data_IF_406643542688
#
_entry.id   IF_406643542688
#
_cell.length_a   1.000
_cell.length_b   1.000
_cell.length_c   1.000
_cell.angle_alpha   90.00
_cell.angle_beta   90.00
_cell.angle_gamma   90.00
#
_symmetry.space_group_name_H-M   'P 1'
#
loop_
_entity.id
_entity.type
_entity.pdbx_description
1 polymer ?
#
# COMPACT_ATOMS: atom_id res chain seq x y z
N UNK A 1 4.67 -34.03 44.00
CA UNK A 1 4.71 -33.71 42.54
C UNK A 1 4.30 -32.54 42.61
N UNK A 2 5.36 -31.67 42.25
CA UNK A 2 5.44 -30.19 41.85
C UNK A 2 4.77 -30.06 40.58
N UNK A 3 3.60 -29.32 40.73
CA UNK A 3 2.90 -29.37 39.26
C UNK A 3 3.27 -27.60 38.65
N UNK A 4 4.21 -27.21 39.39
CA UNK A 4 5.06 -25.73 38.91
C UNK A 4 6.32 -26.23 38.00
N UNK A 5 6.47 -27.21 37.77
CA UNK A 5 7.90 -27.60 36.89
C UNK A 5 7.49 -28.08 35.30
N UNK A 6 6.24 -27.85 35.12
CA UNK A 6 5.92 -28.34 33.63
C UNK A 6 5.48 -27.48 32.64
N UNK A 7 5.50 -26.15 33.84
CA UNK A 7 5.57 -24.63 32.90
C UNK A 7 7.02 -23.62 32.42
N UNK A 8 7.89 -24.76 32.18
CA UNK A 8 9.14 -24.77 31.34
C UNK A 8 8.39 -24.89 29.76
N UNK A 9 7.59 -24.19 29.43
CA UNK A 9 6.76 -24.07 28.31
C UNK A 9 6.99 -24.97 27.31
N UNK A 10 6.09 -25.59 27.10
CA UNK A 10 5.67 -26.52 25.52
C UNK A 10 5.59 -25.44 24.67
N UNK A 11 6.88 -25.45 23.73
CA UNK A 11 6.90 -24.60 22.64
C UNK A 11 5.74 -24.43 21.47
N UNK A 12 5.02 -25.13 21.52
CA UNK A 12 3.51 -24.72 20.53
C UNK A 12 2.66 -24.17 22.11
N UNK A 13 2.39 -24.35 23.30
CA UNK A 13 1.34 -23.47 24.24
C UNK A 13 2.00 -22.16 24.18
N UNK A 14 3.30 -22.25 23.85
CA UNK A 14 4.14 -20.57 23.82
C UNK A 14 3.49 -20.01 22.77
N UNK A 15 3.97 -20.40 21.26
CA UNK A 15 3.74 -19.96 19.66
C UNK A 15 2.24 -19.75 19.69
N UNK A 16 1.29 -20.54 20.55
CA UNK A 16 -0.27 -20.26 20.27
C UNK A 16 -0.31 -19.07 21.38
N UNK A 17 0.12 -18.35 22.35
CA UNK A 17 -0.18 -17.91 23.41
C UNK A 17 0.54 -15.99 22.54
N UNK A 18 1.41 -16.11 21.90
CA UNK A 18 2.13 -15.30 21.05
C UNK A 18 1.27 -15.01 19.69
N UNK A 19 0.99 -16.18 19.16
CA UNK A 19 0.26 -15.69 18.09
C UNK A 19 -1.45 -14.97 18.35
N UNK A 20 -1.91 -15.33 19.14
CA UNK A 20 -3.48 -15.03 20.08
C UNK A 20 -3.54 -13.55 20.25
N UNK A 21 -2.22 -13.33 21.19
CA UNK A 21 -1.71 -11.92 21.36
C UNK A 21 -1.75 -11.05 20.67
N UNK A 22 -1.11 -11.64 19.55
CA UNK A 22 -0.40 -10.36 18.51
C UNK A 22 -1.52 -10.36 17.26
N UNK A 23 -2.20 -11.53 16.70
CA UNK A 23 -3.52 -11.14 16.29
C UNK A 23 -5.08 -10.20 16.81
N UNK A 24 -4.84 -10.63 18.25
CA UNK A 24 -6.11 -9.23 18.48
C UNK A 24 -5.62 -8.33 18.01
N UNK A 25 -4.51 -7.64 18.26
CA UNK A 25 -4.38 -6.06 18.19
C UNK A 25 -4.34 -5.32 16.32
N UNK A 26 -3.93 -6.69 15.46
CA UNK A 26 -4.35 -5.85 14.41
C UNK A 26 -4.27 -7.10 12.98
N UNK A 27 -4.26 -7.16 12.08
CA UNK A 27 -4.40 -8.51 11.13
C UNK A 27 -2.27 -8.37 10.79
N UNK A 28 -1.98 -9.43 10.62
CA UNK A 28 -0.72 -9.85 10.36
C UNK A 28 -0.70 -10.64 9.12
N UNK A 29 0.44 -10.69 8.54
CA UNK A 29 0.32 -11.88 7.28
C UNK A 29 1.35 -13.05 8.16
N UNK A 30 1.21 -14.45 7.67
CA UNK A 30 1.87 -15.12 7.86
C UNK A 30 3.18 -15.08 8.45
N UNK A 31 3.55 -14.40 7.38
CA UNK A 31 5.44 -14.41 7.42
C UNK A 31 6.06 -13.27 8.49
N UNK A 32 4.98 -12.08 8.75
CA UNK A 32 5.21 -11.92 10.05
C UNK A 32 5.07 -12.42 11.13
N UNK A 33 4.21 -13.02 11.31
CA UNK A 33 4.33 -14.43 12.75
C UNK A 33 5.27 -14.97 12.46
N UNK A 34 5.68 -15.90 11.42
CA UNK A 34 6.83 -16.79 11.53
C UNK A 34 7.92 -15.74 12.26
N UNK A 35 8.10 -14.97 11.08
CA UNK A 35 9.24 -13.76 11.86
C UNK A 35 8.81 -13.39 13.41
N UNK A 36 8.35 -13.26 14.02
CA UNK A 36 8.04 -13.19 15.58
C UNK A 36 8.28 -14.40 16.14
N UNK A 37 7.81 -15.45 15.89
CA UNK A 37 8.35 -16.98 16.16
C UNK A 37 9.51 -17.63 16.44
N UNK A 38 10.39 -16.66 15.19
CA UNK A 38 11.86 -16.96 15.11
C UNK A 38 12.16 -16.14 15.48
N UNK A 39 12.21 -15.00 16.02
CA UNK A 39 12.45 -13.92 17.42
C UNK A 39 12.28 -14.26 18.77
N UNK A 40 11.19 -14.99 18.76
CA UNK A 40 11.23 -15.52 20.02
C UNK A 40 11.66 -17.09 20.17
N UNK A 41 12.28 -17.42 19.51
CA UNK A 41 13.08 -18.95 19.65
C UNK A 41 12.17 -20.06 19.75
N UNK A 42 11.20 -19.86 19.27
CA UNK A 42 10.18 -21.23 18.96
C UNK A 42 10.69 -22.02 17.82
N UNK A 43 10.96 -23.88 17.76
CA UNK A 43 11.05 -24.08 16.98
C UNK A 43 10.64 -23.89 15.77
N UNK A 44 11.42 -24.28 14.27
CA UNK A 44 10.82 -24.18 13.23
C UNK A 44 9.65 -24.65 13.24
N UNK A 45 9.93 -26.12 13.37
CA UNK A 45 8.88 -27.10 12.97
C UNK A 45 7.93 -26.85 13.51
N UNK A 46 7.62 -26.51 15.00
CA UNK A 46 6.75 -26.22 16.34
C UNK A 46 5.76 -24.54 15.76
N UNK A 47 6.33 -23.60 14.82
CA UNK A 47 6.12 -22.60 14.39
C UNK A 47 5.35 -23.14 13.26
N UNK A 48 5.77 -23.53 12.15
CA UNK A 48 4.82 -24.49 10.97
C UNK A 48 3.82 -25.38 11.87
N UNK A 49 3.75 -25.79 12.39
CA UNK A 49 2.88 -26.87 12.94
C UNK A 49 1.42 -25.74 13.14
N UNK A 50 1.98 -24.64 14.21
CA UNK A 50 0.77 -24.09 14.72
C UNK A 50 0.49 -22.97 13.80
N UNK A 51 1.59 -22.51 12.75
CA UNK A 51 1.00 -21.69 11.85
C UNK A 51 -0.02 -22.17 10.99
N UNK A 52 -0.14 -23.40 10.45
CA UNK A 52 -0.63 -24.06 9.45
C UNK A 52 -1.54 -24.08 10.07
N UNK A 53 -2.16 -24.52 11.66
CA UNK A 53 -3.42 -24.75 12.15
C UNK A 53 -4.07 -23.86 12.13
N UNK A 54 -3.35 -22.07 12.45
CA UNK A 54 -4.24 -20.99 12.39
C UNK A 54 -4.47 -20.45 11.26
N UNK A 55 -3.98 -20.91 10.45
CA UNK A 55 -4.62 -21.12 8.79
C UNK A 55 -5.62 -22.10 8.42
N UNK A 56 -5.25 -22.91 9.15
CA UNK A 56 -6.87 -23.85 8.40
C UNK A 56 -7.79 -24.05 9.68
N UNK A 57 -8.10 -22.91 10.51
CA UNK A 57 -9.10 -22.62 11.46
C UNK A 57 -9.59 -21.25 11.29
N UNK A 58 -9.00 -20.70 9.88
CA UNK A 58 -9.25 -19.44 9.23
C UNK A 58 -8.40 -18.12 10.62
N UNK A 59 -7.76 -18.14 11.62
CA UNK A 59 -6.98 -17.22 12.33
C UNK A 59 -5.78 -15.99 11.51
N UNK A 60 -5.54 -17.13 10.40
CA UNK A 60 -4.27 -16.52 9.33
C UNK A 60 -5.08 -16.40 8.37
N UNK A 61 -5.15 -15.36 7.57
CA UNK A 61 -5.82 -15.50 5.86
C UNK A 61 -4.81 -14.41 5.31
N UNK A 62 -4.06 -15.07 4.67
CA UNK A 62 -3.09 -13.81 3.58
C UNK A 62 -3.78 -13.29 2.58
N UNK A 63 -4.59 -13.69 1.79
CA UNK A 63 -5.99 -13.14 0.81
C UNK A 63 -6.23 -12.15 1.67
N UNK A 64 -7.03 -12.38 2.83
CA UNK A 64 -7.52 -11.37 3.56
C UNK A 64 -6.96 -9.93 3.73
N UNK A 65 -5.73 -10.13 4.44
CA UNK A 65 -4.56 -9.17 4.88
C UNK A 65 -4.60 -8.34 3.77
N UNK A 66 -4.09 -9.12 2.60
CA UNK A 66 -3.57 -8.38 1.48
C UNK A 66 -4.27 -7.48 0.70
N UNK A 67 -5.98 -7.95 0.59
CA UNK A 67 -6.99 -7.31 0.48
C UNK A 67 -6.90 -5.90 0.88
N UNK A 68 -6.98 -5.81 2.44
CA UNK A 68 -7.52 -5.15 3.46
C UNK A 68 -6.32 -3.58 3.58
N UNK A 69 -5.15 -4.98 3.37
CA UNK A 69 -3.89 -3.89 3.11
C UNK A 69 -3.49 -2.95 1.44
N UNK A 70 -4.10 -3.21 0.24
CA UNK A 70 -4.18 -2.33 -0.96
C UNK A 70 -5.25 -1.53 -0.63
N UNK A 71 -6.22 -1.99 0.21
CA UNK A 71 -7.40 -1.33 -0.03
C UNK A 71 -7.15 0.37 1.19
N UNK A 72 -6.61 -0.07 2.19
CA UNK A 72 -6.06 0.73 2.98
C UNK A 72 -4.96 1.97 2.61
N UNK A 73 -3.81 0.99 1.98
CA UNK A 73 -2.75 2.01 1.19
C UNK A 73 -3.08 2.85 -0.27
N UNK A 74 -4.19 1.88 -0.59
CA UNK A 74 -4.26 2.75 -1.46
C UNK A 74 -5.45 3.77 -1.04
N UNK A 75 -6.53 4.01 -0.62
CA UNK A 75 -7.01 5.15 -0.04
C UNK A 75 -6.26 6.40 1.03
N UNK A 76 -5.53 5.55 1.45
CA UNK A 76 -4.71 6.25 2.93
C UNK A 76 -3.46 7.10 2.38
N UNK A 77 -2.84 6.38 1.43
CA UNK A 77 -1.83 7.03 1.01
C UNK A 77 -1.18 6.94 -0.85
N UNK A 78 -2.65 6.49 -0.96
CA UNK A 78 -2.36 6.96 -2.69
C UNK A 78 -1.93 6.24 -3.56
N UNK A 79 -1.46 4.83 -2.97
CA UNK A 79 -0.60 4.17 -3.61
C UNK A 79 -1.39 3.40 -4.61
N UNK A 80 -0.55 3.11 -6.07
CA UNK A 80 -0.49 2.78 -7.39
C UNK A 80 -0.33 1.18 -7.09
N UNK A 81 -0.73 0.24 -7.71
CA UNK A 81 -0.41 -1.01 -8.19
C UNK A 81 0.69 -2.05 -7.85
N UNK A 82 1.58 -0.96 -8.57
CA UNK A 82 3.48 -1.44 -8.43
C UNK A 82 4.05 -1.55 -7.01
N UNK A 83 3.57 -0.33 -6.49
CA UNK A 83 4.27 0.13 -5.03
C UNK A 83 3.15 -0.66 -3.61
N UNK A 84 1.74 -0.69 -3.79
CA UNK A 84 1.28 -1.45 -3.44
C UNK A 84 1.61 -3.25 -3.35
N UNK A 85 2.09 -3.76 -4.73
CA UNK A 85 2.49 -5.14 -4.41
C UNK A 85 4.06 -5.42 -4.51
N UNK A 86 5.15 -4.12 -4.10
CA UNK A 86 6.09 -4.14 -3.51
C UNK A 86 5.78 -4.22 -1.87
N UNK A 87 5.16 -3.36 -1.43
CA UNK A 87 4.91 -3.56 0.19
C UNK A 87 4.07 -4.92 0.60
N UNK A 88 3.33 -5.63 0.01
CA UNK A 88 2.85 -6.86 0.10
C UNK A 88 4.05 -7.86 -0.24
N UNK A 89 4.88 -8.10 -0.89
CA UNK A 89 6.18 -8.68 -1.31
C UNK A 89 6.64 -8.33 0.34
N UNK A 90 7.29 -7.27 0.95
CA UNK A 90 8.22 -6.91 1.87
C UNK A 90 7.23 -7.35 3.05
N UNK A 91 6.17 -7.45 2.84
CA UNK A 91 5.23 -8.64 4.41
C UNK A 91 5.23 -10.05 4.03
N UNK A 92 6.04 -10.66 2.78
CA UNK A 92 6.21 -11.83 2.53
C UNK A 92 4.60 -12.88 2.27
N UNK A 93 3.68 -11.37 1.66
CA UNK A 93 2.23 -12.33 1.36
C UNK A 93 2.95 -12.69 -0.36
N UNK A 94 2.45 -14.14 -0.55
CA UNK A 94 2.31 -15.06 -1.85
C UNK A 94 2.81 -13.99 -2.91
N UNK A 95 2.96 -14.41 -3.84
CA UNK A 95 2.90 -13.15 -5.62
C UNK A 95 1.95 -13.52 -6.10
N UNK A 96 1.04 -14.86 -5.80
CA UNK A 96 0.14 -15.05 -6.40
C UNK A 96 -1.25 -14.59 -5.67
N UNK A 97 -1.18 -14.33 -4.13
CA UNK A 97 -2.36 -13.37 -3.59
C UNK A 97 -2.50 -12.40 -3.36
N UNK A 98 -0.85 -11.52 -4.15
CA UNK A 98 -0.57 -10.05 -3.73
C UNK A 98 -1.33 -9.65 -5.44
N UNK A 99 -1.11 -10.79 -6.07
CA UNK A 99 -1.49 -10.07 -7.70
C UNK A 99 -3.38 -10.55 -7.53
N UNK A 100 -3.80 -11.16 -7.10
CA UNK A 100 -5.53 -11.48 -6.97
C UNK A 100 -6.37 -9.87 -6.03
N UNK A 101 -5.35 -9.97 -5.00
CA UNK A 101 -5.54 -8.57 -4.25
C UNK A 101 -5.59 -7.07 -5.10
N UNK A 102 -4.30 -6.93 -6.07
CA UNK A 102 -4.32 -6.19 -7.08
C UNK A 102 -5.07 -5.73 -8.37
N UNK A 103 -5.67 -6.71 -8.66
CA UNK A 103 -6.79 -6.92 -9.59
C UNK A 103 -7.99 -6.85 -9.07
N UNK A 104 -8.45 -7.32 -8.02
CA UNK A 104 -9.47 -6.62 -7.35
C UNK A 104 -9.38 -4.99 -7.25
N UNK A 105 -8.57 -4.09 -7.25
CA UNK A 105 -8.61 -2.93 -7.29
C UNK A 105 -8.76 -2.21 -8.52
N UNK A 106 -10.22 -1.71 -8.55
CA UNK A 106 -11.03 -1.03 -9.79
C UNK A 106 -9.86 0.33 -10.27
N UNK A 107 -10.20 0.26 -11.70
CA UNK A 107 -9.04 0.86 -12.56
C UNK A 107 -9.20 1.96 -12.60
N UNK A 108 -10.83 2.11 -12.54
CA UNK A 108 -11.80 3.79 -12.30
C UNK A 108 -10.81 4.29 -11.47
N UNK A 109 -11.42 3.66 -10.26
CA UNK A 109 -10.77 4.29 -8.68
C UNK A 109 -9.37 4.56 -8.99
N UNK A 110 -8.20 3.57 -9.11
CA UNK A 110 -6.95 3.77 -9.54
C UNK A 110 -6.78 5.22 -10.44
N UNK A 111 -7.16 5.23 -11.55
CA UNK A 111 -7.07 6.33 -11.89
C UNK A 111 -7.61 7.41 -11.26
N UNK A 112 -8.80 7.72 -10.78
CA UNK A 112 -9.36 8.94 -10.02
C UNK A 112 -8.02 9.70 -8.56
N UNK A 113 -8.06 8.16 -7.91
CA UNK A 113 -6.89 8.64 -7.02
C UNK A 113 -5.56 9.29 -7.74
N UNK A 114 -5.41 8.46 -8.66
CA UNK A 114 -4.23 9.57 -9.64
C UNK A 114 -4.58 11.09 -10.11
N UNK A 115 -5.49 11.36 -10.63
CA UNK A 115 -6.14 12.49 -10.61
C UNK A 115 -6.40 13.46 -9.57
N UNK A 116 -6.94 12.75 -8.49
CA UNK A 116 -7.18 13.82 -7.68
C UNK A 116 -5.66 14.32 -6.89
N UNK A 117 -4.37 13.28 -6.63
CA UNK A 117 -2.88 13.18 -6.01
C UNK A 117 -2.84 14.74 -7.53
N UNK A 118 -2.61 14.73 -8.58
CA UNK A 118 -2.10 15.49 -9.28
C UNK A 118 -2.53 16.65 -9.40
N UNK A 119 -4.33 17.07 -9.47
CA UNK A 119 -4.57 17.88 -8.90
C UNK A 119 -4.40 18.31 -7.76
N UNK A 120 -4.69 17.88 -6.75
CA UNK A 120 -3.81 18.69 -5.23
C UNK A 120 -2.44 19.24 -4.97
N UNK A 121 -1.28 18.51 -5.92
CA UNK A 121 -0.15 19.33 -6.33
C UNK A 121 0.08 20.42 -7.20
N UNK A 122 -0.93 20.29 -8.49
CA UNK A 122 -0.67 21.05 -9.26
C UNK A 122 -1.12 22.58 -8.87
N UNK A 123 -1.98 22.49 -7.38
CA UNK A 123 -2.35 23.82 -6.72
C UNK A 123 -0.86 24.13 -5.97
N UNK A 124 -0.02 23.61 -5.87
CA UNK A 124 1.24 24.56 -5.15
C UNK A 124 2.22 24.53 -6.56
N UNK A 125 2.01 24.50 -7.64
CA UNK A 125 2.85 24.27 -8.86
C UNK A 125 2.53 25.33 -10.16
N UNK A 126 1.39 26.42 -9.45
CA UNK A 126 1.17 27.24 -10.74
C UNK A 126 1.90 28.56 -10.93
N UNK A 127 2.90 28.47 -10.21
CA UNK A 127 4.17 29.36 -10.48
C UNK A 127 5.37 28.86 -11.29
N UNK A 128 5.59 27.26 -11.74
CA UNK A 128 6.45 26.75 -12.71
C UNK A 128 6.17 26.59 -13.94
N UNK A 129 7.13 26.45 -14.92
CA UNK A 129 6.84 26.10 -16.24
C UNK A 129 6.43 24.90 -16.35
N UNK A 130 5.37 24.88 -17.25
CA UNK A 130 4.85 23.43 -18.11
C UNK A 130 5.47 22.19 -17.98
N UNK A 131 6.76 22.15 -17.82
CA UNK A 131 7.84 21.19 -18.24
C UNK A 131 8.26 20.69 -16.85
N UNK A 132 8.68 21.84 -16.10
CA UNK A 132 8.59 21.59 -14.71
C UNK A 132 8.12 21.01 -13.89
N UNK A 133 6.51 21.29 -14.35
CA UNK A 133 5.53 20.96 -13.54
C UNK A 133 4.99 18.99 -13.33
N UNK A 134 5.08 18.90 -15.38
CA UNK A 134 5.20 18.09 -15.98
C UNK A 134 6.07 16.63 -15.01
N UNK A 135 7.60 17.03 -15.42
CA UNK A 135 8.54 15.84 -15.02
C UNK A 135 7.94 16.06 -13.00
N UNK A 136 7.85 16.99 -12.36
CA UNK A 136 7.70 17.04 -11.34
C UNK A 136 6.51 15.91 -10.77
N UNK A 137 5.68 16.39 -11.52
CA UNK A 137 4.12 15.08 -11.35
C UNK A 137 4.39 13.64 -11.67
N UNK A 138 4.99 13.66 -13.26
CA UNK A 138 5.60 12.13 -13.26
C UNK A 138 6.29 11.48 -12.42
N UNK A 139 7.28 12.37 -11.94
CA UNK A 139 8.24 11.50 -10.65
C UNK A 139 7.23 11.32 -9.42
N UNK A 140 6.36 11.82 -8.89
CA UNK A 140 5.43 11.74 -7.66
C UNK A 140 4.65 10.69 -8.15
N UNK A 141 4.40 10.57 -9.57
CA UNK A 141 3.36 9.26 -9.74
C UNK A 141 3.99 8.09 -9.80
N UNK A 142 5.51 8.00 -10.21
CA UNK A 142 6.05 6.94 -10.16
C UNK A 142 6.70 6.47 -9.06
N UNK A 143 6.99 7.63 -8.10
CA UNK A 143 7.06 6.88 -6.66
C UNK A 143 5.70 6.54 -6.20
N UNK A 144 4.56 6.62 -6.61
CA UNK A 144 3.59 6.44 -5.74
C UNK A 144 3.14 5.03 -6.57
N UNK A 145 3.93 4.38 -7.32
CA UNK A 145 3.77 3.34 -8.03
C UNK A 145 2.30 3.09 -9.54
N UNK A 146 2.33 4.05 -10.25
CA UNK A 146 1.52 4.28 -11.12
C UNK A 146 2.14 3.56 -12.14
N UNK A 147 1.48 2.85 -12.91
CA UNK A 147 1.73 3.02 -14.52
C UNK A 147 2.63 3.97 -15.45
N UNK A 148 3.70 4.14 -16.26
CA UNK A 148 3.91 5.06 -16.83
C UNK A 148 3.39 5.67 -17.83
N UNK A 149 2.27 5.16 -18.20
CA UNK A 149 1.76 5.47 -19.61
C UNK A 149 0.24 6.41 -19.01
N UNK A 150 -0.43 5.24 -17.48
CA UNK A 150 -1.62 6.32 -17.13
C UNK A 150 -0.96 7.46 -16.50
N UNK A 151 0.01 7.83 -15.91
CA UNK A 151 0.84 8.76 -15.18
C UNK A 151 0.87 10.19 -16.60
N UNK A 152 1.71 9.50 -17.60
CA UNK A 152 1.42 10.34 -18.52
C UNK A 152 0.41 10.72 -18.99
N UNK A 153 -0.88 10.20 -18.92
CA UNK A 153 -2.13 10.56 -19.58
C UNK A 153 -3.17 11.52 -19.29
N UNK A 154 -2.83 11.27 -17.47
CA UNK A 154 -3.39 11.88 -16.58
C UNK A 154 -2.65 13.49 -16.51
N UNK A 155 -1.57 13.06 -16.30
CA UNK A 155 -0.70 14.64 -16.32
C UNK A 155 -0.73 15.70 -17.18
N UNK A 156 -0.91 14.77 -18.56
CA UNK A 156 -0.91 15.57 -19.58
C UNK A 156 -2.38 16.39 -19.23
N UNK A 157 -3.38 15.76 -19.38
CA UNK A 157 -4.55 16.37 -19.38
C UNK A 157 -4.95 17.16 -18.18
N UNK A 158 -4.11 16.99 -16.81
CA UNK A 158 -4.60 18.02 -15.94
C UNK A 158 -4.08 19.36 -16.13
N UNK A 159 -3.15 19.01 -16.85
CA UNK A 159 -2.38 20.43 -17.05
C UNK A 159 -2.75 20.90 -18.32
N UNK A 160 -3.58 20.59 -18.89
CA UNK A 160 -4.49 21.60 -20.05
C UNK A 160 -5.28 21.83 -19.48
N UNK A 161 -6.09 21.29 -18.69
CA UNK A 161 -7.34 22.14 -18.21
C UNK A 161 -7.00 23.18 -17.23
N UNK A 162 -5.82 23.24 -16.56
CA UNK A 162 -5.51 24.42 -15.75
C UNK A 162 -5.01 25.39 -16.63
N UNK A 163 -4.82 25.40 -18.07
CA UNK A 163 -4.39 26.28 -18.33
C UNK A 163 -5.90 26.66 -19.70
N UNK A 164 -6.85 25.98 -19.45
CA UNK A 164 -8.14 26.62 -20.01
C UNK A 164 -8.91 27.23 -19.24
N UNK A 165 -8.72 27.15 -17.77
CA UNK A 165 -9.31 27.48 -16.57
C UNK A 165 -9.00 29.04 -16.49
N UNK A 166 -7.96 29.68 -17.11
CA UNK A 166 -7.09 30.95 -16.77
C UNK A 166 -7.77 31.66 -18.60
N UNK A 167 -9.26 32.68 -18.10
CA UNK A 167 -9.02 33.32 -19.63
C UNK A 167 -7.87 34.17 -19.64
N UNK A 168 -7.37 34.48 -20.79
CA UNK A 168 -6.28 35.54 -21.51
C UNK A 168 -6.86 36.97 -20.43
N UNK A 169 -5.80 37.02 -19.57
CA UNK A 169 -5.72 38.53 -18.74
C UNK A 169 -5.42 39.12 -20.21
N UNK A 170 -6.55 39.84 -20.89
CA UNK A 170 -6.84 40.76 -21.90
C UNK A 170 -5.30 41.96 -21.33
N UNK A 171 -4.15 41.86 -22.18
CA UNK A 171 -3.37 43.10 -22.23
C UNK A 171 -3.58 43.83 -23.07
N UNK A 172 -4.89 44.49 -23.03
CA UNK A 172 -5.28 45.54 -23.98
C UNK A 172 -5.49 46.39 -22.82
N UNK A 173 -4.99 47.92 -23.29
CA UNK A 173 -5.45 48.97 -21.99
C UNK A 173 -4.40 49.51 -21.68
N UNK A 174 -3.17 50.05 -22.24
CA UNK A 174 -2.56 51.60 -22.21
C UNK A 174 -1.15 51.94 -23.24
N UNK A 175 -1.90 52.37 -24.25
CA UNK A 175 -0.95 52.99 -25.36
C UNK A 175 -0.59 53.97 -24.88
N UNK A 176 0.75 54.70 -25.17
CA UNK A 176 1.24 56.11 -24.34
C UNK A 176 0.89 57.72 -24.91
N UNK A 177 1.03 58.62 -23.99
CA UNK A 177 1.16 59.66 -24.29
C UNK A 177 2.29 60.46 -24.46
#
# INVERSE_FOLDING_TARGET
MDPELDQAADPHSAARTILLDKLTGQPRSRAELAGLLAERKIPDEVADEVLDRFTEVGLIDDAAFANAWVESRHRGRGLGKRALAQELRRRGVDDQLARDALDELDPEQEEETARALVRRKLKSMRSLEREVAMRRLLGMLARKGYPGGLAITIVKQELSATHEELPLLDSSGLEPD
#
